data_IF_746027982869
#
_entry.id   IF_746027982869
#
_cell.length_a   1.000
_cell.length_b   1.000
_cell.length_c   1.000
_cell.angle_alpha   90.00
_cell.angle_beta   90.00
_cell.angle_gamma   90.00
#
_symmetry.space_group_name_H-M   'P 1'
#
loop_
_entity.id
_entity.type
_entity.pdbx_description
1 polymer ?
#
# COMPACT_ATOMS: atom_id res chain seq x y z
N UNK A 1 -67.99 29.98 10.49
CA UNK A 1 -68.02 28.83 9.65
C UNK A 1 -67.08 27.39 10.11
N UNK A 2 -68.12 26.56 9.98
CA UNK A 2 -67.81 25.23 10.91
C UNK A 2 -66.70 24.34 9.79
N UNK A 3 -65.37 24.08 10.77
CA UNK A 3 -64.74 22.92 10.20
C UNK A 3 -64.73 21.19 11.04
N UNK A 4 -64.75 20.52 9.75
CA UNK A 4 -65.17 19.23 10.02
C UNK A 4 -65.39 17.70 10.25
N UNK A 5 -66.04 17.23 10.74
CA UNK A 5 -65.82 15.59 12.12
C UNK A 5 -65.60 14.20 11.28
N UNK A 6 -63.89 14.26 10.93
CA UNK A 6 -64.12 12.58 9.95
C UNK A 6 -62.58 12.48 11.12
N UNK A 7 -62.54 12.73 12.36
CA UNK A 7 -61.74 12.07 13.23
C UNK A 7 -62.20 11.20 14.29
N UNK A 8 -63.16 9.85 14.26
CA UNK A 8 -63.87 9.21 15.48
C UNK A 8 -63.90 7.83 14.59
N UNK A 9 -63.00 6.93 13.56
CA UNK A 9 -63.52 5.79 13.28
C UNK A 9 -62.31 4.96 12.89
N UNK A 10 -61.38 4.70 13.25
CA UNK A 10 -60.38 3.93 13.04
C UNK A 10 -59.83 2.98 14.43
N UNK A 11 -59.57 3.02 15.73
CA UNK A 11 -59.08 3.05 16.35
C UNK A 11 -59.96 1.44 17.01
N UNK A 12 -60.66 0.72 16.86
CA UNK A 12 -62.04 -0.20 17.06
C UNK A 12 -61.92 -1.72 16.01
N UNK A 13 -60.86 -1.65 14.60
CA UNK A 13 -60.51 -2.74 14.55
C UNK A 13 -59.58 -3.82 14.72
N UNK A 14 -58.68 -3.36 15.79
CA UNK A 14 -57.51 -4.44 15.89
C UNK A 14 -57.42 -5.69 17.70
N UNK A 15 -58.63 -5.34 18.22
CA UNK A 15 -58.50 -6.10 19.55
C UNK A 15 -59.33 -7.33 19.46
N UNK A 16 -59.77 -7.97 18.08
CA UNK A 16 -60.72 -9.44 17.97
C UNK A 16 -60.05 -10.31 17.16
N UNK A 17 -58.79 -10.77 17.24
CA UNK A 17 -58.22 -11.79 16.81
C UNK A 17 -57.17 -12.35 17.63
N UNK A 18 -57.34 -12.98 18.51
CA UNK A 18 -56.53 -13.58 19.68
C UNK A 18 -57.77 -14.37 20.52
N UNK A 19 -57.72 -15.42 19.83
CA UNK A 19 -58.58 -16.69 20.22
C UNK A 19 -59.25 -17.71 19.12
N UNK A 20 -58.47 -18.55 18.78
CA UNK A 20 -59.10 -20.18 18.88
C UNK A 20 -58.24 -21.04 17.84
N UNK A 21 -58.33 -22.68 18.15
CA UNK A 21 -57.51 -23.22 17.87
C UNK A 21 -56.14 -23.39 18.00
N UNK A 22 -55.86 -24.37 19.22
CA UNK A 22 -55.29 -25.54 19.60
C UNK A 22 -55.84 -26.48 19.39
N UNK A 23 -55.21 -27.40 18.46
CA UNK A 23 -55.38 -29.31 18.74
C UNK A 23 -54.17 -29.90 17.68
N UNK A 24 -53.70 -31.29 18.51
CA UNK A 24 -52.47 -31.48 18.67
C UNK A 24 -51.83 -32.16 17.35
N UNK A 25 -50.78 -32.30 16.84
CA UNK A 25 -50.00 -33.14 16.26
C UNK A 25 -48.54 -34.21 17.22
N UNK A 26 -49.27 -34.74 17.99
CA UNK A 26 -48.09 -35.58 18.46
C UNK A 26 -47.25 -36.57 17.61
N UNK A 27 -45.82 -35.89 17.41
CA UNK A 27 -44.92 -36.96 16.40
C UNK A 27 -43.58 -37.42 18.09
N UNK A 28 -44.12 -38.97 17.77
CA UNK A 28 -43.19 -39.85 18.38
C UNK A 28 -41.34 -39.54 18.47
N UNK A 29 -41.08 -39.09 19.36
CA UNK A 29 -39.50 -39.19 19.57
C UNK A 29 -38.95 -40.76 19.49
N UNK A 30 -38.41 -41.15 18.36
CA UNK A 30 -37.15 -42.10 18.11
C UNK A 30 -36.12 -41.82 18.99
N UNK A 31 -35.58 -42.72 20.04
CA UNK A 31 -34.30 -42.30 20.60
C UNK A 31 -33.25 -43.19 19.37
N UNK A 32 -32.62 -42.41 19.07
CA UNK A 32 -31.60 -42.75 18.08
C UNK A 32 -30.32 -42.33 19.07
N UNK A 33 -29.41 -43.19 19.58
CA UNK A 33 -27.95 -42.96 20.02
C UNK A 33 -27.27 -42.25 19.12
N UNK A 34 -26.79 -40.82 19.12
CA UNK A 34 -25.74 -40.23 19.06
C UNK A 34 -24.44 -40.48 19.33
N UNK A 35 -23.68 -41.06 18.45
CA UNK A 35 -22.29 -40.85 19.31
C UNK A 35 -21.51 -39.90 19.53
N UNK A 36 -21.06 -39.42 20.80
CA UNK A 36 -20.76 -38.13 21.14
C UNK A 36 -19.09 -38.16 19.56
N UNK A 37 -19.16 -36.59 19.58
CA UNK A 37 -17.96 -35.87 18.23
C UNK A 37 -16.59 -35.45 19.00
N UNK A 38 -15.97 -36.30 18.23
CA UNK A 38 -14.61 -35.97 18.80
C UNK A 38 -14.10 -34.24 19.27
N UNK A 39 -13.95 -34.38 20.63
CA UNK A 39 -13.45 -32.85 21.28
C UNK A 39 -11.92 -32.52 19.99
N UNK A 40 -12.04 -32.02 19.21
CA UNK A 40 -11.33 -30.68 19.02
C UNK A 40 -10.32 -30.56 19.58
N UNK A 41 -9.17 -30.36 19.86
CA UNK A 41 -7.94 -29.78 20.70
C UNK A 41 -8.34 -28.71 20.04
N UNK A 42 -7.93 -27.83 21.07
CA UNK A 42 -8.10 -26.15 20.89
C UNK A 42 -6.71 -26.07 20.70
N UNK A 43 -6.50 -25.94 19.02
CA UNK A 43 -5.13 -25.51 18.80
C UNK A 43 -4.92 -24.30 19.06
N UNK A 44 -3.25 -24.18 19.59
CA UNK A 44 -2.81 -23.08 19.75
C UNK A 44 -2.72 -22.00 18.70
N UNK A 45 -3.07 -20.70 19.17
CA UNK A 45 -3.31 -19.84 18.26
C UNK A 45 -1.64 -19.51 17.66
N UNK A 46 -1.17 -19.47 16.55
CA UNK A 46 -0.16 -19.77 15.99
C UNK A 46 0.11 -17.90 16.21
N UNK A 47 1.02 -17.68 16.56
CA UNK A 47 1.67 -16.70 16.56
C UNK A 47 2.28 -16.04 15.71
N UNK A 48 2.07 -15.90 13.75
CA UNK A 48 2.86 -15.50 12.87
C UNK A 48 4.32 -14.78 13.69
N UNK A 49 5.71 -15.28 13.23
CA UNK A 49 6.63 -14.93 13.55
C UNK A 49 6.21 -13.53 13.12
N UNK A 50 7.05 -12.60 13.77
CA UNK A 50 7.39 -11.51 12.87
C UNK A 50 7.95 -11.09 11.74
N UNK A 51 8.09 -10.42 11.09
CA UNK A 51 8.81 -9.70 9.84
C UNK A 51 10.21 -9.99 9.99
N UNK A 52 11.38 -10.70 9.56
CA UNK A 52 12.84 -10.68 9.69
C UNK A 52 13.19 -9.91 8.83
N UNK A 53 13.85 -8.94 8.48
CA UNK A 53 14.58 -8.11 7.33
C UNK A 53 15.65 -9.18 6.55
N UNK A 54 16.22 -9.65 7.75
CA UNK A 54 17.84 -11.15 7.34
C UNK A 54 16.34 -12.13 6.77
N UNK A 55 15.66 -12.11 6.68
CA UNK A 55 15.03 -13.28 5.85
C UNK A 55 14.53 -12.62 4.40
N UNK A 56 13.71 -11.45 4.52
CA UNK A 56 13.80 -11.12 3.65
C UNK A 56 14.54 -10.39 2.24
N UNK A 57 15.47 -9.93 2.67
CA UNK A 57 17.12 -9.38 2.33
C UNK A 57 17.21 -11.03 1.32
N UNK A 58 17.57 -11.73 1.93
CA UNK A 58 17.97 -13.26 1.61
C UNK A 58 16.72 -14.17 0.78
N UNK A 59 15.71 -13.34 0.79
CA UNK A 59 14.40 -14.16 0.10
C UNK A 59 14.50 -13.07 -1.52
N UNK A 60 15.04 -11.82 -0.97
CA UNK A 60 14.75 -10.90 -2.30
C UNK A 60 16.31 -11.18 -3.43
N UNK A 61 17.31 -11.89 -2.43
CA UNK A 61 18.75 -11.49 -3.37
C UNK A 61 18.80 -13.29 -3.77
N UNK A 62 18.46 -13.60 -5.02
CA UNK A 62 18.47 -14.81 -5.25
C UNK A 62 19.30 -16.00 -5.40
N UNK A 63 19.84 -15.76 -4.23
CA UNK A 63 21.36 -16.58 -3.45
C UNK A 63 20.92 -18.12 -3.04
N UNK A 64 20.38 -18.76 -3.14
CA UNK A 64 20.03 -19.74 -2.88
C UNK A 64 21.60 -20.38 -1.67
N UNK A 65 21.45 -20.08 -0.67
CA UNK A 65 22.29 -20.38 0.41
C UNK A 65 22.64 -22.28 0.80
N UNK A 66 22.07 -23.49 -0.81
CA UNK A 66 21.93 -24.58 -0.47
C UNK A 66 22.77 -25.24 -0.92
N UNK A 67 24.06 -24.65 -1.73
CA UNK A 67 25.06 -25.26 -2.52
C UNK A 67 26.79 -24.47 -1.92
N UNK A 68 26.68 -24.31 -0.74
CA UNK A 68 28.17 -23.71 -0.51
C UNK A 68 28.89 -24.70 1.12
N UNK A 69 28.96 -26.10 0.41
CA UNK A 69 29.85 -26.43 1.36
C UNK A 69 29.92 -28.19 0.68
N UNK A 70 30.63 -28.14 0.15
CA UNK A 70 31.88 -29.50 -0.48
C UNK A 70 32.60 -28.88 -1.48
N UNK A 71 33.72 -28.93 -1.60
CA UNK A 71 34.71 -29.71 -2.28
C UNK A 71 36.18 -29.44 -1.51
N UNK A 72 36.96 -29.50 -0.73
CA UNK A 72 38.30 -29.85 -0.40
C UNK A 72 39.11 -30.74 -0.39
N UNK A 73 39.80 -31.45 -1.87
CA UNK A 73 40.28 -32.35 -1.89
C UNK A 73 41.29 -32.13 -3.11
N UNK A 74 42.68 -31.90 -2.94
CA UNK A 74 44.00 -32.51 -4.10
C UNK A 74 44.42 -32.31 -4.71
N UNK A 75 45.23 -32.66 -5.43
CA UNK A 75 46.67 -32.32 -6.56
C UNK A 75 46.65 -31.47 -7.38
N UNK A 76 47.86 -31.02 -7.74
CA UNK A 76 49.35 -31.69 -7.65
C UNK A 76 50.37 -30.31 -7.90
N UNK A 77 51.67 -30.69 -7.49
CA UNK A 77 52.66 -29.70 -7.45
C UNK A 77 53.55 -29.85 -8.72
N UNK A 78 54.16 -28.46 -9.40
CA UNK A 78 55.23 -28.29 -10.32
C UNK A 78 54.83 -26.70 -11.10
N UNK A 79 55.90 -26.23 -10.76
CA UNK A 79 57.32 -25.83 -10.95
C UNK A 79 57.74 -24.61 -10.79
N UNK A 80 59.18 -24.34 -9.89
CA UNK A 80 59.43 -22.76 -10.01
C UNK A 80 59.94 -22.48 -11.34
N UNK A 81 60.36 -20.78 -11.54
CA UNK A 81 61.26 -20.29 -11.79
C UNK A 81 61.32 -18.95 -12.40
N UNK A 82 61.63 -17.72 -11.70
CA UNK A 82 62.72 -16.59 -12.25
C UNK A 82 61.89 -15.44 -12.57
N UNK A 83 61.77 -14.04 -12.18
CA UNK A 83 63.07 -13.48 -11.58
C UNK A 83 63.03 -12.15 -11.86
N UNK A 84 62.66 -11.11 -10.97
CA UNK A 84 63.57 -9.70 -11.44
C UNK A 84 62.36 -8.67 -12.14
N UNK A 85 61.93 -7.51 -11.75
CA UNK A 85 62.39 -6.40 -10.72
C UNK A 85 61.98 -5.07 -11.83
N UNK A 86 62.35 -4.06 -10.92
CA UNK A 86 62.62 -2.79 -10.65
C UNK A 86 61.66 -1.46 -11.57
N UNK A 87 61.25 -0.78 -10.47
CA UNK A 87 61.06 0.70 -10.89
C UNK A 87 62.22 1.24 -11.34
N UNK A 88 61.78 2.45 -12.48
CA UNK A 88 61.73 3.75 -12.21
C UNK A 88 61.12 5.09 -13.19
N UNK A 89 60.97 5.78 -13.05
CA UNK A 89 60.77 7.40 -13.20
C UNK A 89 61.64 7.85 -14.57
N UNK A 90 60.94 8.61 -15.16
CA UNK A 90 61.52 10.18 -15.67
C UNK A 90 60.86 10.35 -17.05
N UNK A 91 60.96 11.62 -16.98
CA UNK A 91 59.92 12.72 -17.41
C UNK A 91 60.66 13.23 -19.04
N UNK A 92 60.69 14.41 -20.02
CA UNK A 92 60.70 14.87 -20.75
C UNK A 92 60.18 14.85 -22.46
N UNK A 93 59.33 14.98 -23.08
CA UNK A 93 59.44 16.37 -23.77
C UNK A 93 60.11 16.33 -24.98
N UNK A 94 59.67 16.23 -26.01
CA UNK A 94 59.72 17.62 -26.91
C UNK A 94 58.69 17.82 -28.48
N UNK A 95 58.00 18.87 -28.53
CA UNK A 95 57.49 20.20 -29.49
C UNK A 95 57.31 18.76 -31.23
N UNK A 96 56.02 19.72 -31.72
CA UNK A 96 56.06 19.69 -32.52
C UNK A 96 54.94 20.80 -33.10
N UNK A 97 55.26 21.86 -33.43
CA UNK A 97 54.20 23.31 -33.44
C UNK A 97 53.91 23.55 -35.21
N UNK A 98 52.84 23.49 -35.24
CA UNK A 98 52.81 24.74 -36.64
C UNK A 98 51.06 25.56 -36.70
N UNK A 99 51.50 26.51 -36.11
CA UNK A 99 50.79 28.04 -36.84
C UNK A 99 49.98 28.16 -37.51
N UNK A 100 48.97 28.65 -36.64
CA UNK A 100 47.93 30.02 -37.35
C UNK A 100 47.75 31.05 -38.58
N UNK A 101 47.80 31.92 -38.81
CA UNK A 101 46.19 32.48 -38.34
C UNK A 101 45.22 32.73 -39.38
N UNK A 102 43.98 33.72 -39.70
CA UNK A 102 43.88 34.83 -39.42
C UNK A 102 42.66 35.20 -39.47
N UNK A 103 41.89 36.08 -39.16
CA UNK A 103 41.17 36.91 -38.70
C UNK A 103 40.30 37.74 -39.79
N UNK A 104 39.08 37.95 -39.74
CA UNK A 104 38.40 39.21 -40.50
C UNK A 104 37.07 39.48 -40.25
N UNK A 105 36.60 40.79 -40.08
CA UNK A 105 35.52 41.41 -39.51
C UNK A 105 34.27 41.71 -40.24
N UNK A 106 33.53 42.16 -39.96
CA UNK A 106 32.07 42.85 -40.38
C UNK A 106 31.57 42.96 -41.41
N UNK A 107 30.09 43.15 -41.74
CA UNK A 107 29.66 43.71 -41.61
C UNK A 107 28.10 43.73 -41.88
N UNK A 108 26.95 44.61 -41.77
CA UNK A 108 25.51 44.20 -41.34
C UNK A 108 24.93 44.22 -42.98
N UNK A 109 23.62 43.96 -43.20
CA UNK A 109 22.40 44.42 -43.50
C UNK A 109 20.67 44.18 -43.52
N UNK A 110 19.98 44.18 -42.39
CA UNK A 110 18.66 43.74 -42.67
C UNK A 110 17.67 43.17 -43.23
N UNK A 111 16.50 42.80 -42.84
CA UNK A 111 15.29 42.08 -43.40
C UNK A 111 14.61 42.07 -41.93
N UNK A 112 13.54 43.35 -42.06
CA UNK A 112 12.61 42.83 -40.71
C UNK A 112 11.34 42.19 -41.47
N UNK A 113 10.94 41.53 -40.21
CA UNK A 113 8.83 41.25 -39.96
C UNK A 113 8.58 41.11 -38.44
N UNK A 114 7.31 41.39 -38.56
CA UNK A 114 6.92 42.35 -37.15
C UNK A 114 6.43 41.05 -36.24
N UNK A 115 6.23 41.54 -34.77
CA UNK A 115 4.92 41.23 -33.85
C UNK A 115 5.38 39.97 -32.85
N UNK A 116 4.99 39.79 -31.56
CA UNK A 116 4.82 39.91 -30.94
C UNK A 116 5.35 39.55 -29.84
N UNK A 117 4.89 40.67 -28.60
CA UNK A 117 5.77 40.71 -27.36
C UNK A 117 4.56 39.90 -26.21
N UNK A 118 5.16 38.48 -25.72
CA UNK A 118 4.63 37.56 -24.93
C UNK A 118 5.65 38.24 -23.79
N UNK A 119 4.66 38.82 -22.71
CA UNK A 119 4.35 39.09 -21.18
C UNK A 119 5.54 37.77 -20.88
N UNK A 120 6.87 37.75 -20.55
CA UNK A 120 7.14 36.33 -19.61
C UNK A 120 6.47 36.59 -18.25
N UNK A 121 5.28 36.04 -17.85
CA UNK A 121 5.21 35.38 -16.95
C UNK A 121 5.99 34.30 -16.15
N UNK A 122 6.72 35.12 -15.19
CA UNK A 122 7.70 34.51 -14.12
C UNK A 122 6.60 33.46 -13.21
N UNK A 123 6.67 31.98 -14.20
CA UNK A 123 5.76 31.24 -13.13
C UNK A 123 6.52 30.92 -11.72
N UNK A 124 6.40 31.36 -10.92
CA UNK A 124 6.99 30.87 -9.65
C UNK A 124 6.83 29.10 -9.56
N UNK A 125 7.77 29.04 -9.51
CA UNK A 125 7.65 27.31 -9.40
C UNK A 125 7.13 27.00 -7.85
N UNK A 126 5.93 26.17 -7.95
CA UNK A 126 5.32 25.94 -6.72
C UNK A 126 6.27 25.83 -5.26
N UNK A 127 6.55 25.87 -4.29
CA UNK A 127 7.67 26.05 -3.32
C UNK A 127 7.15 24.39 -2.99
N UNK A 128 8.29 23.63 -3.01
CA UNK A 128 8.80 22.69 -2.89
C UNK A 128 8.01 22.41 -1.57
N UNK A 129 7.31 21.24 -1.74
CA UNK A 129 6.62 21.16 -0.06
C UNK A 129 7.80 20.35 0.58
N UNK A 130 8.19 20.49 1.68
CA UNK A 130 9.16 20.57 2.14
C UNK A 130 8.25 18.70 2.83
N UNK A 131 8.96 17.51 1.14
CA UNK A 131 8.31 16.32 1.55
C UNK A 131 9.10 15.25 2.84
N UNK A 132 9.96 15.86 3.21
CA UNK A 132 10.90 15.50 4.26
C UNK A 132 9.91 15.96 5.80
N UNK A 133 8.95 15.16 6.39
CA UNK A 133 8.95 15.52 7.43
C UNK A 133 8.09 14.86 8.39
N UNK A 134 8.12 14.49 9.68
CA UNK A 134 7.80 12.85 10.09
C UNK A 134 6.27 13.12 9.73
N UNK A 135 5.73 11.76 9.63
CA UNK A 135 4.32 11.44 9.02
C UNK A 135 3.87 11.03 10.39
N UNK A 136 2.46 11.67 10.39
CA UNK A 136 2.06 10.86 12.00
C UNK A 136 1.57 9.69 11.63
N UNK A 137 1.25 8.86 12.87
CA UNK A 137 0.82 7.46 12.61
C UNK A 137 -0.36 7.20 12.96
N UNK A 138 -0.87 6.54 12.58
CA UNK A 138 -2.60 5.76 12.42
C UNK A 138 -2.58 4.77 12.73
N UNK A 139 -4.01 4.68 13.25
CA UNK A 139 -4.20 3.29 13.94
C UNK A 139 -4.01 1.79 12.69
N UNK A 140 -3.36 0.76 13.29
CA UNK A 140 -2.90 -0.29 12.78
C UNK A 140 -4.43 -0.88 11.96
N UNK A 141 -5.28 -0.70 13.27
CA UNK A 141 -6.99 -1.94 13.04
C UNK A 141 -6.38 -2.95 12.54
N UNK A 142 -7.86 -3.52 12.82
CA UNK A 142 -8.14 -5.25 12.92
C UNK A 142 -7.34 -6.34 11.79
N UNK A 143 -7.15 -5.90 10.99
CA UNK A 143 -6.91 -6.59 9.87
C UNK A 143 -5.27 -6.90 9.30
N UNK A 144 -4.35 -6.75 10.15
CA UNK A 144 -3.02 -6.32 9.86
C UNK A 144 -2.31 -8.45 10.15
N UNK A 145 -1.71 -8.87 9.11
CA UNK A 145 -1.23 -9.98 9.00
C UNK A 145 -0.02 -9.76 8.61
N UNK A 146 0.78 -9.86 9.44
CA UNK A 146 2.38 -10.51 9.84
C UNK A 146 2.65 -12.03 8.52
N UNK A 147 2.98 -11.35 7.07
CA UNK A 147 2.54 -12.56 6.73
C UNK A 147 3.83 -12.74 5.61
N UNK A 148 4.98 -11.99 6.00
CA UNK A 148 6.78 -11.28 5.33
C UNK A 148 6.41 -12.08 3.81
N UNK A 149 5.59 -11.44 3.07
CA UNK A 149 5.27 -11.98 1.91
C UNK A 149 5.88 -11.07 0.85
N UNK A 150 7.09 -11.07 0.67
CA UNK A 150 7.97 -10.17 -0.09
C UNK A 150 7.52 -10.47 -1.76
N UNK A 151 6.68 -9.63 -2.44
CA UNK A 151 6.19 -9.76 -3.64
C UNK A 151 5.85 -7.36 -4.07
N UNK A 152 5.97 -7.66 -5.03
CA UNK A 152 5.75 -6.50 -6.03
C UNK A 152 4.00 -6.80 -6.09
N UNK A 153 3.89 -7.66 -6.76
CA UNK A 153 2.30 -7.87 -7.61
C UNK A 153 1.48 -8.75 -6.06
N UNK A 154 0.50 -7.49 -5.77
CA UNK A 154 -0.25 -8.23 -4.48
C UNK A 154 -1.71 -8.56 -5.13
N UNK A 155 -2.20 -8.28 -5.90
CA UNK A 155 -3.11 -8.77 -6.65
C UNK A 155 -4.17 -10.18 -6.58
N UNK A 156 -3.25 -11.30 -6.54
CA UNK A 156 -4.04 -12.58 -6.74
C UNK A 156 -4.98 -12.37 -7.74
N UNK A 157 -5.32 -11.55 -8.98
CA UNK A 157 -6.33 -11.63 -9.85
C UNK A 157 -7.73 -11.04 -9.16
N UNK A 158 -7.37 -10.36 -8.16
CA UNK A 158 -8.47 -9.51 -7.80
C UNK A 158 -8.80 -8.66 -8.89
N UNK A 159 -10.25 -8.46 -9.06
CA UNK A 159 -10.78 -7.49 -9.75
C UNK A 159 -10.57 -6.10 -9.60
N UNK A 160 -10.50 -5.25 -9.71
CA UNK A 160 -10.55 -3.67 -9.45
C UNK A 160 -9.88 -2.90 -10.84
N UNK A 161 -9.49 -1.53 -10.26
CA UNK A 161 -8.81 -0.88 -11.12
C UNK A 161 -7.74 -0.59 -11.04
N UNK A 162 -6.83 -1.01 -12.22
CA UNK A 162 -5.17 -1.11 -11.60
C UNK A 162 -4.80 -0.12 -10.87
N UNK A 163 -3.70 0.05 -9.75
CA UNK A 163 -3.15 0.65 -9.38
C UNK A 163 -1.54 0.23 -8.79
N UNK A 164 -0.64 0.93 -9.52
CA UNK A 164 0.48 1.29 -9.17
C UNK A 164 1.02 2.17 -7.77
N UNK A 165 1.41 1.34 -7.01
CA UNK A 165 1.36 2.38 -5.42
C UNK A 165 2.71 2.10 -5.32
N UNK A 166 3.53 3.73 -5.46
CA UNK A 166 5.07 3.75 -4.90
C UNK A 166 4.94 4.79 -3.88
N UNK A 167 6.08 4.26 -2.84
CA UNK A 167 5.85 4.33 -1.46
C UNK A 167 7.01 4.80 -1.09
N UNK A 168 7.75 6.15 -1.22
CA UNK A 168 9.11 6.61 -0.62
C UNK A 168 9.45 6.63 1.14
N UNK A 169 10.57 6.10 1.43
CA UNK A 169 10.29 5.66 2.93
C UNK A 169 11.59 7.04 3.03
N UNK A 170 11.85 7.86 3.77
CA UNK A 170 12.43 9.01 4.21
C UNK A 170 12.89 9.01 5.76
N UNK A 171 14.32 8.93 6.11
CA UNK A 171 14.58 9.75 7.23
C UNK A 171 14.14 10.96 7.82
N UNK A 172 13.31 11.20 8.37
CA UNK A 172 12.64 12.67 8.48
C UNK A 172 13.53 13.78 9.29
N UNK A 173 14.66 12.93 9.56
CA UNK A 173 15.38 13.87 10.61
C UNK A 173 16.81 14.52 9.52
N UNK A 174 16.91 13.51 8.81
CA UNK A 174 18.43 13.51 7.84
C UNK A 174 17.39 13.92 6.13
N UNK A 175 16.32 13.76 6.14
CA UNK A 175 15.86 13.60 4.18
C UNK A 175 16.83 12.86 3.48
N UNK A 176 17.26 11.70 3.96
CA UNK A 176 17.96 10.32 3.37
C UNK A 176 17.07 9.76 2.81
N UNK A 177 17.17 9.06 2.02
CA UNK A 177 16.39 7.80 1.28
C UNK A 177 17.01 6.93 2.65
N UNK A 178 15.58 5.76 2.99
CA UNK A 178 16.42 4.64 3.66
C UNK A 178 16.43 3.13 2.61
N UNK A 179 17.04 3.06 2.72
CA UNK A 179 17.64 1.18 1.85
C UNK A 179 17.03 0.44 2.78
N UNK A 180 16.66 -0.67 2.31
CA UNK A 180 16.30 -2.05 2.73
C UNK A 180 15.24 -2.19 4.44
N UNK A 181 14.59 -1.02 4.17
CA UNK A 181 13.31 -0.74 4.63
C UNK A 181 11.99 -1.93 4.41
N UNK A 182 11.97 -2.82 5.41
CA UNK A 182 10.69 -3.74 5.18
C UNK A 182 9.19 -2.93 4.80
N UNK A 183 8.57 -2.63 3.85
CA UNK A 183 7.09 -1.79 3.54
C UNK A 183 6.08 -2.76 3.46
N UNK A 184 5.28 -3.02 4.31
CA UNK A 184 3.88 -4.03 4.72
C UNK A 184 2.90 -3.11 4.08
N UNK A 185 2.28 -3.23 2.75
CA UNK A 185 0.54 -3.05 2.91
C UNK A 185 -0.29 -3.59 2.96
N UNK A 186 -1.71 -3.31 3.32
CA UNK A 186 -2.50 -4.45 3.40
C UNK A 186 -3.79 -3.42 2.68
N UNK A 187 -4.52 -4.01 2.39
CA UNK A 187 -6.63 -3.06 1.99
C UNK A 187 -7.51 -4.19 1.64
N UNK A 188 -8.55 -3.73 1.94
CA UNK A 188 -9.84 -4.68 1.51
C UNK A 188 -9.78 -4.57 -0.31
N UNK A 189 -10.41 -5.25 -1.09
CA UNK A 189 -10.93 -5.50 -2.37
C UNK A 189 -11.56 -4.20 -2.78
N UNK A 190 -12.26 -4.68 -3.73
CA UNK A 190 -13.40 -3.50 -4.70
C UNK A 190 -14.97 -3.90 -4.02
N UNK A 191 -14.93 -4.93 -3.21
CA UNK A 191 -16.00 -5.24 -2.32
C UNK A 191 -15.98 -4.75 -1.06
N UNK A 192 -15.25 -4.56 -0.14
CA UNK A 192 -14.57 -3.99 1.27
C UNK A 192 -14.06 -5.22 1.94
N UNK A 193 -13.74 -6.14 1.21
CA UNK A 193 -13.61 -7.87 2.19
C UNK A 193 -11.74 -7.71 2.52
N UNK A 194 -11.34 -8.12 3.33
CA UNK A 194 -9.97 -8.12 3.63
C UNK A 194 -9.61 -9.82 3.75
N UNK A 195 -8.82 -9.69 2.94
CA UNK A 195 -8.19 -11.32 3.24
C UNK A 195 -7.49 -11.93 4.14
N UNK A 196 -7.79 -13.16 4.82
CA UNK A 196 -7.68 -13.38 6.27
C UNK A 196 -9.21 -13.46 7.02
N UNK A 197 -9.69 -12.45 6.25
CA UNK A 197 -10.94 -11.82 7.50
C UNK A 197 -12.45 -11.84 6.56
N UNK A 198 -12.80 -12.77 5.36
CA UNK A 198 -13.99 -12.25 4.66
C UNK A 198 -14.94 -12.58 5.23
N UNK A 199 -15.65 -13.15 6.28
CA UNK A 199 -17.15 -13.21 6.80
C UNK A 199 -16.80 -11.95 8.39
N UNK A 200 -15.51 -11.70 8.77
CA UNK A 200 -15.65 -10.77 9.58
C UNK A 200 -15.06 -9.18 9.07
N UNK A 201 -15.43 -8.70 7.68
CA UNK A 201 -14.72 -7.45 7.38
C UNK A 201 -15.98 -6.68 7.28
N UNK A 202 -16.62 -7.05 8.42
CA UNK A 202 -18.56 -6.17 8.36
C UNK A 202 -18.37 -4.62 8.81
N UNK A 203 -17.01 -4.00 8.74
CA UNK A 203 -16.64 -2.40 8.95
C UNK A 203 -16.59 -2.38 10.22
N UNK A 204 -15.97 -1.13 10.83
CA UNK A 204 -16.28 -0.90 12.12
C UNK A 204 -15.17 -0.03 12.60
N UNK A 205 -15.72 1.23 13.33
CA UNK A 205 -14.99 2.47 13.87
C UNK A 205 -13.35 1.85 14.42
N UNK A 206 -12.56 2.46 14.96
CA UNK A 206 -11.79 2.55 16.23
C UNK A 206 -12.44 1.46 17.14
N UNK A 207 -11.63 0.08 17.37
CA UNK A 207 -11.52 -1.00 18.16
C UNK A 207 -13.33 -2.23 18.09
N UNK A 208 -13.21 -1.89 16.41
CA UNK A 208 -13.66 -3.00 15.94
C UNK A 208 -13.34 -4.46 15.70
N UNK A 209 -12.64 -5.27 16.43
CA UNK A 209 -12.14 -6.16 16.18
C UNK A 209 -13.05 -7.47 15.51
N UNK A 210 -11.97 -7.96 14.16
CA UNK A 210 -12.44 -8.85 13.47
C UNK A 210 -11.85 -10.30 14.55
N UNK A 211 -12.23 -11.10 14.85
CA UNK A 211 -12.85 -12.14 16.10
C UNK A 211 -11.66 -13.11 15.59
N UNK A 212 -10.51 -12.55 15.52
CA UNK A 212 -9.46 -13.40 14.72
C UNK A 212 -9.53 -13.55 13.38
N UNK A 213 -9.09 -14.08 12.82
CA UNK A 213 -8.79 -15.37 11.19
C UNK A 213 -10.02 -15.68 10.72
N UNK A 214 -10.48 -15.34 9.57
CA UNK A 214 -11.80 -16.19 9.39
C UNK A 214 -11.18 -17.26 7.92
N UNK A 215 -10.39 -16.84 7.07
CA UNK A 215 -9.74 -17.38 5.97
C UNK A 215 -8.44 -17.76 6.00
N UNK A 216 -7.90 -18.50 4.95
CA UNK A 216 -6.02 -18.74 4.49
C UNK A 216 -5.95 -17.38 3.54
N UNK A 217 -6.86 -16.85 3.37
CA UNK A 217 -6.37 -15.75 1.96
C UNK A 217 -5.57 -15.00 2.10
N UNK A 218 -4.86 -14.39 1.29
CA UNK A 218 -3.69 -13.47 1.58
C UNK A 218 -3.60 -12.42 0.37
N UNK A 219 -4.36 -12.20 -0.77
CA UNK A 219 -4.74 -11.10 -1.66
C UNK A 219 -4.35 -9.26 -1.07
N UNK A 220 -4.03 -9.06 -1.77
CA UNK A 220 -4.00 -7.39 -1.67
C UNK A 220 -3.13 -7.34 0.16
N UNK A 221 -2.10 -8.13 -0.30
CA UNK A 221 -1.22 -7.80 1.10
C UNK A 221 0.23 -8.26 0.41
N UNK A 222 1.00 -7.41 0.79
CA UNK A 222 2.45 -7.88 0.33
C UNK A 222 3.86 -6.92 1.13
N UNK A 223 4.92 -7.38 1.27
CA UNK A 223 5.78 -6.87 1.67
C UNK A 223 6.80 -6.42 0.59
N UNK A 224 7.46 -5.07 0.62
CA UNK A 224 8.67 -4.68 -0.46
C UNK A 224 9.82 -4.60 0.74
N UNK A 225 11.05 -4.37 -0.06
CA UNK A 225 12.65 -4.05 0.75
C UNK A 225 12.32 -2.63 -0.08
N UNK A 226 12.52 -1.65 0.69
CA UNK A 226 13.22 -0.34 -0.30
C UNK A 226 14.53 -0.03 -1.48
N UNK A 227 14.50 0.19 -2.54
CA UNK A 227 16.02 0.59 -2.62
C UNK A 227 16.64 1.48 -2.35
N UNK A 228 18.02 1.34 -3.12
CA UNK A 228 18.52 2.71 -2.55
C UNK A 228 18.28 4.38 -2.83
N UNK A 229 16.91 4.71 -3.66
CA UNK A 229 16.20 5.79 -3.39
C UNK A 229 15.53 5.31 -2.20
N UNK A 230 14.75 4.85 -1.58
CA UNK A 230 13.89 4.39 -0.24
C UNK A 230 12.33 4.55 -1.35
N UNK A 231 12.23 3.99 -2.01
CA UNK A 231 11.55 3.62 -2.86
C UNK A 231 10.90 1.79 -2.68
N UNK A 232 9.50 1.92 -2.74
CA UNK A 232 8.85 0.20 -3.09
C UNK A 232 7.94 0.90 -4.12
N UNK A 233 7.35 -0.10 -5.10
CA UNK A 233 6.49 -0.43 -5.80
C UNK A 233 5.81 -1.53 -5.78
N UNK A 234 4.46 -1.35 -5.58
CA UNK A 234 3.56 -2.50 -5.59
C UNK A 234 2.60 -2.40 -6.97
N UNK A 235 2.02 -3.29 -7.46
CA UNK A 235 1.13 -3.91 -8.10
C UNK A 235 -0.14 -4.30 -7.39
N UNK A 236 -1.25 -3.11 -7.57
CA UNK A 236 -2.26 -3.58 -7.30
C UNK A 236 -3.60 -3.21 -7.81
N UNK A 237 -4.70 -3.27 -7.16
CA UNK A 237 -6.65 -2.31 -7.35
C UNK A 237 -6.17 -1.21 -6.52
N UNK A 238 -6.98 -0.60 -7.03
CA UNK A 238 -7.49 0.63 -5.93
C UNK A 238 -8.40 0.04 -5.20
N UNK A 239 -8.27 0.75 -3.64
CA UNK A 239 -9.18 0.19 -2.40
C UNK A 239 -10.74 0.21 -2.88
N UNK A 240 -11.23 -1.11 -2.22
CA UNK A 240 -12.85 -0.40 -2.12
C UNK A 240 -12.84 0.40 -0.59
N UNK A 241 -14.43 0.39 -0.53
CA UNK A 241 -14.67 0.81 1.02
C UNK A 241 -15.66 -0.19 1.84
N UNK A 242 -15.60 0.14 3.05
CA UNK A 242 -16.18 -0.79 4.00
C UNK A 242 -16.52 0.06 5.34
N UNK A 243 -17.49 -0.29 5.46
CA UNK A 243 -18.54 0.43 6.45
C UNK A 243 -17.49 1.17 7.58
N UNK A 244 -17.80 2.59 7.40
CA UNK A 244 -17.09 3.94 8.82
C UNK A 244 -16.19 4.33 8.39
N UNK A 245 -15.78 3.79 7.44
CA UNK A 245 -14.52 4.48 6.71
C UNK A 245 -14.38 4.87 5.23
N UNK A 246 -12.87 5.69 5.29
CA UNK A 246 -12.67 6.50 4.12
C UNK A 246 -11.74 5.38 3.28
N UNK A 247 -11.68 5.81 1.95
CA UNK A 247 -10.80 4.94 0.79
C UNK A 247 -9.26 4.50 1.16
N UNK A 248 -8.57 3.67 1.50
CA UNK A 248 -7.32 3.61 2.62
C UNK A 248 -6.42 2.60 2.23
N UNK A 249 -5.61 2.77 2.02
CA UNK A 249 -4.13 1.75 1.84
C UNK A 249 -3.75 1.06 3.50
N UNK A 250 -3.61 0.60 4.23
CA UNK A 250 -2.73 0.66 5.63
C UNK A 250 -1.35 0.52 5.52
N UNK A 251 -0.66 0.91 5.91
CA UNK A 251 1.42 0.31 5.95
C UNK A 251 1.48 0.08 7.25
N UNK A 252 2.80 -0.30 7.22
CA UNK A 252 3.80 -0.77 8.28
C UNK A 252 5.37 -0.31 7.99
N UNK A 253 5.62 0.02 8.07
CA UNK A 253 7.29 -0.02 7.65
C UNK A 253 8.27 -0.51 9.20
N UNK A 254 9.56 -1.18 8.57
CA UNK A 254 9.79 -1.51 9.72
C UNK A 254 11.68 -1.58 8.96
N UNK A 255 12.22 -1.40 10.56
CA UNK A 255 13.72 -0.86 10.18
C UNK A 255 14.61 -1.83 11.41
N UNK A 256 15.56 -2.86 10.77
CA UNK A 256 16.00 -3.10 11.87
C UNK A 256 15.59 -4.28 12.89
N UNK A 257 14.32 -4.83 12.19
CA UNK A 257 12.92 -5.56 12.33
C UNK A 257 12.19 -4.61 13.62
N UNK A 258 12.61 -3.81 13.94
CA UNK A 258 11.46 -2.94 14.83
C UNK A 258 10.84 -2.18 13.73
N UNK A 259 9.54 -1.97 14.32
CA UNK A 259 7.97 -1.36 13.43
C UNK A 259 8.74 0.44 14.02
N UNK A 260 9.17 1.19 12.73
CA UNK A 260 9.00 2.52 12.74
C UNK A 260 8.01 3.82 12.70
N UNK A 261 7.25 2.77 11.64
CA UNK A 261 5.55 3.52 11.25
C UNK A 261 4.83 2.88 11.02
N UNK A 262 3.70 3.11 11.43
CA UNK A 262 2.11 2.50 11.40
C UNK A 262 1.21 3.54 10.85
N UNK A 263 0.87 3.92 9.90
CA UNK A 263 -0.04 4.24 9.36
C UNK A 263 -1.24 3.92 7.92
N UNK A 264 -1.87 4.58 8.11
CA UNK A 264 -2.66 4.98 6.51
C UNK A 264 -2.91 5.52 5.65
N UNK A 265 -3.01 5.37 4.14
CA UNK A 265 -3.00 6.26 3.18
C UNK A 265 -4.26 6.76 3.01
N UNK A 266 -4.35 7.38 1.69
CA UNK A 266 -6.00 7.87 1.66
C UNK A 266 -6.10 8.24 0.45
N UNK A 267 -7.17 8.89 -0.54
CA UNK A 267 -7.49 9.11 -1.83
C UNK A 267 -8.11 9.98 -1.95
N UNK A 268 -7.96 10.96 -2.87
CA UNK A 268 -8.74 12.31 -3.38
C UNK A 268 -10.37 11.92 -3.29
N UNK A 269 -11.34 12.40 -2.85
CA UNK A 269 -12.60 12.06 -3.28
C UNK A 269 -13.19 11.93 -4.24
N UNK A 270 -12.84 12.89 -5.18
CA UNK A 270 -13.32 13.06 -6.60
C UNK A 270 -12.52 12.30 -7.44
N UNK A 271 -11.36 12.04 -7.17
CA UNK A 271 -10.87 10.32 -7.89
C UNK A 271 -11.88 9.58 -7.40
N UNK A 272 -12.17 9.31 -6.01
CA UNK A 272 -12.73 8.01 -5.59
C UNK A 272 -14.48 8.20 -6.44
N UNK A 273 -14.86 8.98 -6.55
CA UNK A 273 -16.11 9.39 -7.21
C UNK A 273 -15.97 8.88 -8.77
N UNK A 274 -15.16 8.86 -9.38
CA UNK A 274 -14.60 8.64 -10.09
C UNK A 274 -14.50 7.32 -10.97
N UNK A 275 -13.44 6.63 -10.05
CA UNK A 275 -12.76 5.21 -10.18
C UNK A 275 -14.18 4.49 -9.86
N UNK A 276 -15.47 4.61 -9.18
CA UNK A 276 -16.41 3.89 -8.72
C UNK A 276 -17.15 4.01 -9.01
N UNK A 277 -17.63 4.97 -10.68
CA UNK A 277 -18.33 4.52 -11.69
C UNK A 277 -18.35 3.80 -12.49
N UNK A 278 -16.86 2.63 -12.54
CA UNK A 278 -16.70 1.51 -13.62
C UNK A 278 -16.84 0.05 -12.79
N UNK A 279 -17.13 -0.76 -13.21
CA UNK A 279 -17.08 -2.07 -12.58
C UNK A 279 -15.27 -2.32 -12.20
N UNK A 280 -15.68 -3.29 -10.85
CA UNK A 280 -16.24 -3.83 -10.03
C UNK A 280 -16.94 -3.24 -9.13
N UNK A 281 -16.92 -1.54 -8.82
CA UNK A 281 -16.98 -0.89 -8.01
C UNK A 281 -18.43 -0.21 -8.15
N UNK A 282 -18.76 0.00 -9.34
CA UNK A 282 -19.84 0.87 -9.42
C UNK A 282 -21.42 -0.62 -8.99
N UNK A 283 -21.13 -1.71 -8.71
CA UNK A 283 -22.32 -2.71 -8.16
C UNK A 283 -22.34 -2.44 -6.48
N UNK A 284 -21.69 -1.54 -6.39
CA UNK A 284 -21.46 -1.06 -4.82
C UNK A 284 -22.57 -0.08 -4.65
N UNK A 285 -23.23 -0.11 -3.67
CA UNK A 285 -24.01 1.53 -2.92
C UNK A 285 -23.03 2.70 -3.05
N UNK A 286 -23.33 3.65 -2.79
CA UNK A 286 -22.52 4.69 -2.11
C UNK A 286 -21.46 4.52 -1.32
N UNK A 287 -20.46 5.06 -0.78
CA UNK A 287 -19.56 5.08 -0.18
C UNK A 287 -20.35 5.79 1.39
N UNK A 288 -20.36 5.20 2.60
CA UNK A 288 -21.04 5.36 3.34
C UNK A 288 -19.94 6.71 4.30
N UNK A 289 -18.54 6.96 4.04
CA UNK A 289 -17.37 7.73 4.56
C UNK A 289 -17.24 8.88 3.33
N UNK A 290 -16.25 10.05 3.75
CA UNK A 290 -16.11 10.86 2.82
C UNK A 290 -14.37 11.01 3.65
N UNK A 291 -13.74 11.52 3.08
CA UNK A 291 -12.25 11.65 3.63
C UNK A 291 -12.65 12.71 5.17
N UNK A 292 -13.23 13.16 4.87
CA UNK A 292 -13.27 15.02 5.93
C UNK A 292 -14.56 14.25 7.11
N UNK A 293 -14.94 13.10 6.80
CA UNK A 293 -15.92 12.39 7.87
C UNK A 293 -15.26 11.31 8.56
N UNK A 294 -13.99 10.66 7.78
CA UNK A 294 -13.40 9.65 8.90
C UNK A 294 -12.53 10.30 9.35
N UNK A 295 -12.67 10.04 11.35
CA UNK A 295 -12.04 10.62 12.12
C UNK A 295 -10.99 10.04 11.89
N UNK A 296 -10.15 9.02 11.65
CA UNK A 296 -8.64 8.53 11.19
C UNK A 296 -8.01 9.61 10.24
N UNK A 297 -8.50 10.46 9.14
CA UNK A 297 -7.68 11.11 8.30
C UNK A 297 -7.02 11.90 8.99
N UNK A 298 -7.78 12.66 9.94
CA UNK A 298 -6.99 13.89 10.66
C UNK A 298 -5.75 13.49 11.43
N UNK A 299 -5.68 12.48 12.09
CA UNK A 299 -4.70 11.86 12.92
C UNK A 299 -3.80 10.85 12.49
N UNK A 300 -3.86 10.50 10.48
CA UNK A 300 -2.84 10.35 9.93
C UNK A 300 -2.10 11.35 9.09
N UNK A 301 -2.51 12.74 9.71
CA UNK A 301 -2.05 13.36 9.39
C UNK A 301 -2.89 14.78 7.65
N UNK A 302 -3.85 14.08 7.92
CA UNK A 302 -4.71 15.35 6.75
C UNK A 302 -4.71 14.69 5.53
N UNK A 303 -4.43 16.25 4.48
CA UNK A 303 -3.79 16.23 3.19
C UNK A 303 -2.64 15.25 2.66
N UNK A 304 -1.67 15.40 4.08
CA UNK A 304 -0.48 14.93 3.67
C UNK A 304 -0.79 13.54 3.78
N UNK A 305 -1.65 12.71 4.06
CA UNK A 305 -2.00 11.32 3.99
C UNK A 305 -2.78 10.81 2.74
N UNK A 306 -3.30 11.78 1.85
CA UNK A 306 -4.08 11.82 0.62
C UNK A 306 -2.44 11.32 -0.48
N UNK A 307 -2.79 10.48 -1.21
CA UNK A 307 -1.83 10.23 -2.05
C UNK A 307 -1.60 10.69 -3.08
N UNK A 308 -0.77 11.08 -4.36
CA UNK A 308 -0.77 11.44 -5.25
C UNK A 308 -1.27 10.72 -6.62
N UNK A 309 -2.27 10.81 -6.78
CA UNK A 309 -2.78 9.66 -7.81
C UNK A 309 -2.60 10.86 -9.32
N UNK A 310 -1.98 9.87 -10.23
CA UNK A 310 -2.53 9.97 -11.29
C UNK A 310 -2.93 9.19 -12.49
N UNK A 311 -3.63 8.96 -13.82
CA UNK A 311 -3.81 8.28 -14.75
C UNK A 311 -5.34 8.05 -14.84
N UNK A 312 -6.06 7.64 -15.48
CA UNK A 312 -7.39 7.21 -15.99
C UNK A 312 -7.77 6.01 -16.63
N UNK A 313 -8.23 4.82 -15.81
CA UNK A 313 -8.60 3.89 -16.01
C UNK A 313 -7.33 2.90 -15.97
N UNK A 314 -5.83 3.22 -15.58
CA UNK A 314 -4.68 2.78 -14.74
C UNK A 314 -3.95 3.54 -14.27
N UNK A 315 -3.94 3.24 -12.82
CA UNK A 315 -3.75 4.32 -11.72
C UNK A 315 -2.16 4.40 -11.51
N UNK A 316 -1.29 5.56 -11.46
CA UNK A 316 -0.23 5.84 -10.57
C UNK A 316 -0.24 6.41 -9.29
N UNK A 317 -0.49 6.02 -7.83
CA UNK A 317 -0.28 6.33 -6.54
C UNK A 317 1.01 6.54 -5.90
N UNK A 318 1.44 8.07 -5.41
CA UNK A 318 2.93 8.40 -4.99
C UNK A 318 2.25 8.79 -3.34
N UNK A 319 3.34 8.36 -2.32
CA UNK A 319 3.58 9.05 -0.82
C UNK A 319 4.73 8.92 -0.64
N UNK A 320 5.02 10.25 0.29
CA UNK A 320 6.48 9.69 0.73
C UNK A 320 6.00 9.84 2.51
N UNK A 321 6.39 8.99 3.08
CA UNK A 321 6.44 8.75 4.06
C UNK A 321 8.16 8.82 5.16
N UNK A 322 7.40 10.06 6.09
CA UNK A 322 8.95 10.33 6.97
C UNK A 322 9.00 9.65 8.12
N UNK A 323 10.13 9.17 8.75
CA UNK A 323 10.05 8.32 9.84
C UNK A 323 11.38 8.45 10.81
N UNK A 324 10.82 7.98 11.85
CA UNK A 324 12.12 8.41 12.56
C UNK A 324 12.84 7.32 13.09
N UNK A 325 14.36 7.39 12.90
CA UNK A 325 15.16 6.23 13.24
C UNK A 325 15.55 6.27 14.44
#
# INVERSE_FOLDING_TARGET
MPLDPTCRRSVRAGRRAARTRARAARVRRGSGDAKPAPRLRRGSRGKVAPVNQDDLLTRGSGVSRRRALTLLGAAGASGAAAACGGAKTSSNADSATTTAPSTSTSTAQAGGSAGTATTATSTTAPSATVDCVLTPEATEGPYYLDIAKVRSDITEGKDGAPLTLRITVLDAATCQPIKDAAVDIWHCDAGGIYSGFGSASTGGGPGGGASGRTDNLVFLRGTQLTDAAGLVTFQTIYPGWYRGRAVHVHMKVHVDNSVKHTGQLFFDDGLTDTVYQRAPYNARGARDQRNTDDGIVGSAGGASAIAAVTGNGTYTGRITVGIKQ
#
